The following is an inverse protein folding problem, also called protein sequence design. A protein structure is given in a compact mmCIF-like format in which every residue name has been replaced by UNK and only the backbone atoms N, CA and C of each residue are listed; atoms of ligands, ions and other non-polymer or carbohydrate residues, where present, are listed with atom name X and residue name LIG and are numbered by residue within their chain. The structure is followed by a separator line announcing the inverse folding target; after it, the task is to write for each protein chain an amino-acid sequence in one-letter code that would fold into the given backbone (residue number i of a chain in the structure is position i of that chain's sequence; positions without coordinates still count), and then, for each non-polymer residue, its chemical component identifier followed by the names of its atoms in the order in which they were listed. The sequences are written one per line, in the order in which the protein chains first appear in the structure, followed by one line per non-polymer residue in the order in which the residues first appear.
data_IF_853929065958
#
_entry.id   IF_853929065958
#
_cell.length_a   1.000
_cell.length_b   1.000
_cell.length_c   1.000
_cell.angle_alpha   90.00
_cell.angle_beta   90.00
_cell.angle_gamma   90.00
#
_symmetry.space_group_name_H-M   'P 1'
#
loop_
_entity.id
_entity.type
_entity.pdbx_description
1 polymer ?
#
# COMPACT_ATOMS: atom_id res chain seq x y z
N UNK A 1 37.04 -37.94 -43.56
CA UNK A 1 36.80 -36.72 -43.16
C UNK A 1 34.87 -36.49 -43.60
N UNK A 2 34.50 -37.07 -43.95
CA UNK A 2 33.06 -36.86 -44.34
C UNK A 2 31.82 -36.95 -43.14
N UNK A 3 32.35 -37.56 -42.12
CA UNK A 3 31.36 -38.33 -41.04
C UNK A 3 31.33 -36.85 -39.82
N UNK A 4 32.60 -36.26 -39.83
CA UNK A 4 32.21 -34.98 -38.71
C UNK A 4 31.41 -34.25 -39.49
N UNK A 5 31.54 -33.70 -40.51
CA UNK A 5 30.96 -32.79 -41.19
C UNK A 5 28.89 -33.05 -40.95
N UNK A 6 29.16 -34.13 -41.14
CA UNK A 6 27.39 -34.75 -41.07
C UNK A 6 26.70 -34.26 -39.48
N UNK A 7 27.91 -34.49 -38.67
CA UNK A 7 27.35 -34.59 -37.62
C UNK A 7 27.52 -33.22 -36.94
N UNK A 8 28.20 -32.03 -37.50
CA UNK A 8 27.75 -30.95 -37.46
C UNK A 8 26.80 -29.77 -37.88
N UNK A 9 26.55 -30.39 -39.12
CA UNK A 9 24.79 -30.20 -39.91
C UNK A 9 23.86 -30.82 -39.15
N UNK A 10 23.90 -31.70 -38.43
CA UNK A 10 23.08 -32.44 -37.54
C UNK A 10 22.68 -31.46 -36.34
N UNK A 11 23.81 -30.72 -35.68
CA UNK A 11 23.81 -30.15 -34.35
C UNK A 11 23.67 -28.64 -34.56
N UNK A 12 24.03 -28.16 -36.03
CA UNK A 12 23.19 -26.29 -36.11
C UNK A 12 21.91 -26.43 -36.50
N UNK A 13 20.97 -27.82 -37.04
CA UNK A 13 19.66 -28.12 -37.51
C UNK A 13 18.69 -28.14 -35.84
N UNK A 14 19.69 -29.02 -34.87
CA UNK A 14 18.99 -29.11 -33.71
C UNK A 14 18.92 -27.75 -33.02
N UNK A 15 19.92 -27.03 -33.42
CA UNK A 15 20.10 -25.89 -32.65
C UNK A 15 19.00 -24.76 -33.01
N UNK A 16 18.88 -24.86 -34.69
CA UNK A 16 17.98 -23.86 -35.11
C UNK A 16 16.94 -23.87 -35.18
N UNK A 17 16.10 -25.83 -34.61
CA UNK A 17 14.56 -25.65 -34.64
C UNK A 17 14.46 -25.37 -32.93
N UNK A 18 15.26 -26.00 -31.83
CA UNK A 18 14.75 -24.78 -30.47
C UNK A 18 15.26 -23.45 -30.65
N UNK A 19 16.20 -22.66 -30.94
CA UNK A 19 15.92 -21.01 -31.13
C UNK A 19 14.52 -20.70 -31.91
N UNK A 20 13.82 -21.64 -33.03
CA UNK A 20 12.79 -21.43 -33.38
C UNK A 20 11.70 -21.52 -32.50
N UNK A 21 11.50 -22.83 -31.65
CA UNK A 21 10.69 -23.22 -30.77
C UNK A 21 10.43 -22.35 -29.51
N UNK A 22 11.73 -21.91 -29.24
CA UNK A 22 11.74 -20.54 -28.02
C UNK A 22 11.12 -19.31 -28.44
N UNK A 23 11.20 -18.77 -29.65
CA UNK A 23 10.62 -18.00 -30.31
C UNK A 23 8.97 -18.10 -30.33
N UNK A 24 8.45 -19.16 -30.97
CA UNK A 24 7.37 -19.46 -31.46
C UNK A 24 6.67 -19.35 -29.45
N UNK A 25 7.25 -19.94 -28.49
CA UNK A 25 6.76 -19.52 -27.00
C UNK A 25 6.97 -18.47 -27.02
N UNK A 26 7.79 -17.44 -26.79
CA UNK A 26 8.25 -16.08 -26.78
C UNK A 26 6.82 -15.26 -27.53
N UNK A 27 6.61 -15.71 -28.83
CA UNK A 27 5.44 -14.99 -29.73
C UNK A 27 4.42 -15.09 -28.67
N UNK A 28 3.62 -16.62 -28.71
CA UNK A 28 2.63 -17.21 -27.92
C UNK A 28 2.61 -16.30 -26.63
N UNK A 29 3.77 -15.83 -25.56
CA UNK A 29 3.28 -15.27 -24.20
C UNK A 29 3.61 -13.97 -24.58
N UNK A 30 3.77 -13.31 -25.66
CA UNK A 30 3.05 -11.78 -26.24
C UNK A 30 1.86 -11.64 -26.96
N UNK A 31 1.52 -13.06 -27.09
CA UNK A 31 -0.01 -12.51 -27.91
C UNK A 31 -0.43 -13.21 -26.80
N UNK A 32 -0.63 -13.36 -25.41
CA UNK A 32 -1.35 -13.67 -24.19
C UNK A 32 -1.27 -12.62 -23.56
N UNK A 33 -0.75 -11.35 -23.84
CA UNK A 33 -0.80 -9.67 -23.06
C UNK A 33 -2.03 -9.44 -23.91
N UNK A 34 -3.36 -9.82 -23.37
CA UNK A 34 -4.17 -8.61 -24.18
C UNK A 34 -5.54 -9.88 -24.02
N UNK A 35 -6.06 -9.97 -22.79
CA UNK A 35 -7.08 -10.01 -22.25
C UNK A 35 -7.53 -9.80 -20.77
N UNK A 36 -7.86 -8.41 -20.66
CA UNK A 36 -7.98 -8.79 -18.88
C UNK A 36 -9.43 -9.60 -18.81
N UNK A 37 -8.87 -10.91 -18.29
CA UNK A 37 -9.95 -11.49 -17.96
C UNK A 37 -10.42 -11.46 -15.92
N UNK A 38 -11.03 -10.61 -16.10
CA UNK A 38 -11.55 -10.01 -14.52
C UNK A 38 -11.59 -11.33 -13.76
N UNK A 39 -10.38 -11.62 -12.77
CA UNK A 39 -10.32 -13.32 -11.97
C UNK A 39 -11.25 -12.95 -11.30
N UNK A 40 -12.25 -13.56 -11.49
CA UNK A 40 -13.56 -13.70 -10.35
C UNK A 40 -13.01 -14.30 -9.42
N UNK A 41 -12.86 -13.66 -8.29
CA UNK A 41 -12.48 -14.00 -6.65
C UNK A 41 -13.89 -14.80 -6.06
N UNK A 42 -14.05 -15.83 -5.96
CA UNK A 42 -15.02 -16.41 -4.69
C UNK A 42 -15.45 -15.80 -3.75
N UNK A 43 -16.59 -15.53 -3.39
CA UNK A 43 -17.06 -14.47 -2.41
C UNK A 43 -17.34 -15.38 -1.41
N UNK A 44 -17.02 -15.50 -0.13
CA UNK A 44 -18.06 -16.01 1.08
C UNK A 44 -18.11 -15.20 2.48
N UNK A 45 -19.21 -15.54 2.20
CA UNK A 45 -20.36 -14.66 4.09
C UNK A 45 -19.52 -15.30 5.02
N UNK A 46 -19.06 -15.10 6.39
CA UNK A 46 -19.07 -15.19 7.55
C UNK A 46 -19.86 -14.70 8.40
N UNK A 47 -20.81 -15.53 8.40
CA UNK A 47 -22.01 -15.10 10.02
C UNK A 47 -20.89 -14.97 11.18
N UNK A 48 -20.97 -13.73 12.23
CA UNK A 48 -19.96 -13.71 13.34
C UNK A 48 -21.39 -14.55 14.58
N UNK A 49 -20.74 -14.78 15.54
CA UNK A 49 -22.10 -15.28 16.36
C UNK A 49 -22.32 -13.85 17.33
N UNK A 50 -23.13 -13.60 17.81
CA UNK A 50 -23.66 -12.40 18.75
C UNK A 50 -23.20 -12.14 20.06
N UNK A 51 -22.32 -11.04 20.37
CA UNK A 51 -21.71 -11.16 21.59
C UNK A 51 -22.47 -10.06 22.67
N UNK A 52 -23.58 -10.57 23.36
CA UNK A 52 -23.66 -9.32 24.21
C UNK A 52 -23.05 -9.23 25.29
N UNK A 53 -21.83 -9.41 25.82
CA UNK A 53 -21.50 -8.96 26.98
C UNK A 53 -20.62 -7.54 26.41
N UNK A 54 -20.65 -6.45 27.34
CA UNK A 54 -20.24 -5.20 27.13
C UNK A 54 -18.38 -5.19 27.51
N UNK A 55 -18.43 -3.72 27.24
CA UNK A 55 -16.79 -3.26 27.66
C UNK A 55 -15.58 -4.15 27.45
N UNK A 56 -14.59 -4.21 28.08
CA UNK A 56 -13.48 -4.89 27.93
C UNK A 56 -13.73 -6.33 28.07
N UNK A 57 -14.65 -6.73 28.55
CA UNK A 57 -14.78 -8.26 28.47
C UNK A 57 -15.67 -8.86 27.12
N UNK A 58 -16.61 -7.91 27.35
CA UNK A 58 -17.16 -8.00 25.29
C UNK A 58 -15.90 -8.20 24.52
N UNK A 59 -15.03 -7.24 24.24
CA UNK A 59 -13.77 -6.77 23.68
C UNK A 59 -12.71 -8.46 23.14
N UNK A 60 -12.59 -8.99 24.60
CA UNK A 60 -12.02 -9.95 24.63
C UNK A 60 -12.70 -11.18 23.85
N UNK A 61 -13.54 -11.12 24.00
CA UNK A 61 -14.90 -12.07 23.11
C UNK A 61 -15.11 -11.74 22.09
N UNK A 62 -14.50 -10.83 21.34
CA UNK A 62 -15.26 -10.50 20.18
C UNK A 62 -13.55 -10.73 19.29
N UNK A 63 -12.40 -10.52 20.08
CA UNK A 63 -11.18 -10.82 19.60
C UNK A 63 -10.91 -12.30 19.54
N UNK A 64 -11.19 -13.04 20.58
CA UNK A 64 -11.36 -14.37 20.57
C UNK A 64 -12.02 -14.87 19.51
N UNK A 65 -13.20 -14.50 18.72
CA UNK A 65 -13.75 -14.97 17.72
C UNK A 65 -13.20 -14.39 16.31
N UNK A 66 -12.76 -12.98 16.74
CA UNK A 66 -11.73 -12.78 15.15
C UNK A 66 -10.29 -13.92 15.51
N UNK A 67 -10.04 -14.05 16.41
CA UNK A 67 -8.77 -14.75 16.17
C UNK A 67 -8.88 -16.26 15.35
N UNK A 68 -10.49 -16.79 15.66
CA UNK A 68 -10.70 -18.16 15.16
C UNK A 68 -10.80 -17.84 13.44
N UNK A 69 -11.28 -16.81 13.36
CA UNK A 69 -11.90 -16.57 11.93
C UNK A 69 -10.65 -16.31 11.10
N UNK A 70 -9.94 -15.39 11.50
CA UNK A 70 -8.23 -15.49 11.28
C UNK A 70 -7.34 -16.44 11.00
N UNK A 71 -7.53 -17.51 11.50
CA UNK A 71 -6.95 -18.93 11.78
C UNK A 71 -7.64 -19.71 10.59
N UNK A 72 -9.14 -19.69 10.34
CA UNK A 72 -9.45 -20.01 9.10
C UNK A 72 -9.91 -19.98 8.04
N UNK A 73 -10.17 -18.38 7.90
CA UNK A 73 -9.88 -17.71 6.24
C UNK A 73 -8.67 -17.17 5.78
N UNK A 74 -7.41 -17.25 6.80
CA UNK A 74 -6.41 -16.32 6.55
C UNK A 74 -5.75 -16.58 4.92
N UNK A 75 -5.64 -17.85 4.57
CA UNK A 75 -4.69 -18.64 3.70
C UNK A 75 -5.42 -18.64 2.60
N UNK A 76 -7.12 -18.35 2.66
CA UNK A 76 -8.05 -18.89 1.44
C UNK A 76 -7.64 -17.04 0.84
N UNK A 77 -8.12 -16.11 2.03
CA UNK A 77 -7.95 -14.67 1.71
C UNK A 77 -6.47 -14.44 0.74
N UNK A 78 -5.67 -14.94 1.01
CA UNK A 78 -4.19 -14.57 -0.01
C UNK A 78 -4.33 -15.42 -1.06
N UNK A 79 -5.25 -16.72 -0.85
CA UNK A 79 -5.11 -17.24 -2.52
C UNK A 79 -6.30 -16.71 -3.50
N UNK A 80 -6.26 -15.66 -2.99
CA UNK A 80 -7.27 -15.09 -3.95
C UNK A 80 -9.23 -14.91 -3.46
N UNK A 81 -9.23 -15.62 -2.63
CA UNK A 81 -10.38 -15.44 -2.26
C UNK A 81 -11.55 -14.15 -1.38
N UNK A 82 -12.04 -14.01 -1.82
CA UNK A 82 -13.07 -12.65 -0.83
C UNK A 82 -13.85 -13.24 0.37
N UNK A 83 -13.48 -12.59 1.08
CA UNK A 83 -14.22 -13.24 2.77
C UNK A 83 -15.11 -12.13 3.35
N UNK A 84 -16.18 -11.98 3.82
CA UNK A 84 -16.37 -11.02 4.34
C UNK A 84 -17.18 -11.41 5.75
N UNK A 85 -17.07 -10.77 6.61
CA UNK A 85 -18.05 -10.42 8.24
C UNK A 85 -19.26 -10.00 8.18
N UNK A 86 -19.85 -8.20 7.36
CA UNK A 86 -20.47 -8.00 6.79
C UNK A 86 -21.50 -8.24 5.92
N UNK A 87 -20.85 -9.14 4.67
CA UNK A 87 -21.92 -9.50 3.65
C UNK A 87 -21.60 -8.83 2.53
N UNK A 88 -20.78 -7.84 2.70
CA UNK A 88 -20.84 -6.81 1.46
C UNK A 88 -19.41 -7.25 0.74
N UNK A 89 -19.34 -6.91 -0.71
CA UNK A 89 -18.94 -7.47 -1.65
C UNK A 89 -17.89 -6.52 -2.34
N UNK A 90 -16.46 -5.97 -2.40
CA UNK A 90 -15.87 -4.73 -2.55
C UNK A 90 -15.97 -5.13 -3.84
N UNK A 91 -15.78 -3.68 -4.59
CA UNK A 91 -15.59 -3.33 -6.07
C UNK A 91 -13.90 -3.71 -6.13
N UNK A 92 -13.64 -4.68 -6.93
CA UNK A 92 -12.30 -4.54 -7.57
C UNK A 92 -11.86 -3.93 -8.41
N UNK A 93 -12.65 -3.58 -9.11
CA UNK A 93 -12.47 -3.13 -10.86
C UNK A 93 -12.30 -1.13 -10.09
N UNK A 94 -13.06 -0.95 -9.46
CA UNK A 94 -12.88 0.55 -9.44
C UNK A 94 -12.27 1.43 -7.98
N UNK A 95 -12.44 0.16 -6.79
CA UNK A 95 -11.83 0.87 -5.26
C UNK A 95 -10.67 -0.15 -4.95
N UNK A 96 -9.53 0.64 -4.70
CA UNK A 96 -8.16 0.15 -4.10
C UNK A 96 -8.48 -0.79 -2.08
N UNK A 97 -9.19 0.61 -1.64
CA UNK A 97 -9.47 0.21 -0.06
C UNK A 97 -11.27 0.34 -0.54
N UNK A 98 -11.79 -0.85 0.87
CA UNK A 98 -13.46 -0.59 1.13
C UNK A 98 -13.33 -0.60 2.47
N UNK A 99 -14.35 -0.27 3.29
CA UNK A 99 -14.40 -0.36 4.82
C UNK A 99 -15.78 -0.28 5.43
N UNK A 100 -16.04 -1.30 5.74
CA UNK A 100 -17.64 -1.69 5.57
C UNK A 100 -17.59 -1.85 7.93
N UNK A 101 -18.13 -0.88 8.48
CA UNK A 101 -18.53 -0.53 9.58
C UNK A 101 -17.59 -0.83 10.45
N UNK A 102 -16.46 -0.28 9.98
CA UNK A 102 -15.41 -0.41 10.71
C UNK A 102 -14.95 0.53 11.97
N UNK A 103 -14.93 -0.88 13.21
CA UNK A 103 -15.00 -0.07 14.61
C UNK A 103 -13.36 -0.70 15.21
N UNK A 104 -12.44 0.46 15.95
CA UNK A 104 -11.57 0.56 16.91
C UNK A 104 -11.66 0.86 18.07
N UNK A 105 -11.37 -0.08 18.99
CA UNK A 105 -11.06 0.33 20.82
C UNK A 105 -10.23 0.10 20.76
N UNK A 106 -9.10 0.88 22.05
CA UNK A 106 -7.80 1.02 22.73
C UNK A 106 -8.53 1.22 23.72
N UNK A 107 -7.87 -0.18 24.62
CA UNK A 107 -7.56 -0.69 25.92
C UNK A 107 -6.89 0.04 27.34
N UNK A 108 -7.54 0.65 28.00
CA UNK A 108 -6.20 1.61 29.08
C UNK A 108 -6.46 1.14 30.62
N UNK A 109 -5.85 -0.10 30.97
CA UNK A 109 -6.36 -0.66 32.45
C UNK A 109 -8.03 -1.67 31.97
N UNK A 110 -8.95 -0.88 33.38
CA UNK A 110 -10.61 -1.00 32.90
C UNK A 110 -10.71 -0.20 31.79
N UNK A 111 -10.14 0.91 30.97
CA UNK A 111 -11.33 2.24 29.88
C UNK A 111 -10.92 1.53 29.01
N UNK A 112 -11.91 1.28 28.06
CA UNK A 112 -12.39 1.15 26.54
C UNK A 112 -12.69 2.47 25.85
N UNK A 113 -11.80 2.63 25.14
CA UNK A 113 -11.45 4.22 24.51
C UNK A 113 -11.99 3.50 22.64
N UNK A 114 -13.42 4.35 22.76
CA UNK A 114 -13.81 4.15 20.97
C UNK A 114 -13.04 5.25 20.38
N UNK A 115 -11.82 5.14 19.06
CA UNK A 115 -11.50 5.39 18.18
C UNK A 115 -12.04 5.80 17.13
N UNK A 116 -12.45 4.89 16.25
CA UNK A 116 -13.15 4.71 14.98
C UNK A 116 -14.82 3.68 15.53
N UNK A 117 -15.36 4.20 14.78
CA UNK A 117 -16.84 4.46 15.41
C UNK A 117 -17.58 3.88 14.32
N UNK A 118 -17.58 2.97 13.50
CA UNK A 118 -18.09 2.64 12.23
C UNK A 118 -17.73 3.11 11.08
N UNK A 119 -16.81 3.29 10.35
CA UNK A 119 -16.54 3.82 9.19
C UNK A 119 -16.91 2.64 8.46
N UNK A 120 -17.10 3.60 7.12
CA UNK A 120 -17.82 3.13 5.88
C UNK A 120 -17.28 4.02 4.61
N UNK A 121 -16.17 3.13 4.33
CA UNK A 121 -15.29 4.34 3.29
C UNK A 121 -14.77 3.69 1.51
N UNK A 122 -15.03 4.15 0.72
CA UNK A 122 -14.37 3.45 -0.78
C UNK A 122 -14.12 4.34 -1.10
N UNK A 123 -12.35 3.90 -1.56
CA UNK A 123 -11.37 4.95 -2.25
C UNK A 123 -10.80 4.17 -3.61
N UNK A 124 -10.97 4.80 -4.43
CA UNK A 124 -10.86 4.30 -5.81
C UNK A 124 -9.32 4.53 -6.09
N UNK A 125 -8.98 3.60 -6.66
CA UNK A 125 -7.69 3.29 -7.29
C UNK A 125 -6.83 4.24 -7.97
N UNK A 126 -5.39 4.40 -8.39
CA UNK A 126 -4.33 5.39 -8.72
C UNK A 126 -4.84 6.73 -8.44
N UNK A 127 -5.38 7.34 -7.50
CA UNK A 127 -5.96 8.59 -6.72
C UNK A 127 -4.46 8.94 -5.33
N UNK A 128 -4.42 10.05 -5.27
CA UNK A 128 -3.81 11.29 -4.59
C UNK A 128 -5.28 11.26 -3.27
N UNK A 129 -4.79 10.76 -2.02
CA UNK A 129 -5.85 10.83 -0.72
C UNK A 129 -5.48 11.35 0.04
N UNK A 130 -6.19 12.33 0.49
CA UNK A 130 -5.82 12.92 1.59
C UNK A 130 -6.90 12.80 2.94
N UNK A 131 -6.08 13.22 3.92
CA UNK A 131 -6.94 12.51 5.03
C UNK A 131 -6.58 13.66 5.66
N UNK A 132 -8.09 14.66 6.25
CA UNK A 132 -7.70 15.59 6.97
C UNK A 132 -9.02 15.54 8.91
N UNK A 133 -8.55 16.21 9.25
CA UNK A 133 -9.17 16.48 10.78
C UNK A 133 -8.29 17.11 11.91
N UNK A 134 -9.08 17.12 13.06
CA UNK A 134 -8.05 17.66 13.86
C UNK A 134 -7.24 16.33 15.12
N UNK A 135 -7.11 17.10 15.57
CA UNK A 135 -5.89 15.79 16.82
C UNK A 135 -6.76 15.53 17.31
N UNK A 136 -6.16 13.85 17.42
CA UNK A 136 -7.14 13.04 18.27
C UNK A 136 -8.43 11.92 17.72
N UNK A 137 -8.53 13.19 16.40
CA UNK A 137 -10.05 12.54 15.61
C UNK A 137 -10.02 11.10 14.98
N UNK A 138 -9.28 10.29 15.23
CA UNK A 138 -8.79 9.01 14.18
C UNK A 138 -8.25 8.76 13.05
N UNK A 139 -7.35 9.79 12.59
CA UNK A 139 -6.71 9.90 11.34
C UNK A 139 -5.69 8.53 11.37
N UNK A 140 -4.45 8.66 12.20
CA UNK A 140 -3.73 7.83 12.35
C UNK A 140 -3.90 6.49 12.48
N UNK A 141 -4.86 6.27 13.28
CA UNK A 141 -6.00 4.90 13.85
C UNK A 141 -6.49 4.27 12.26
N UNK A 142 -7.13 5.17 11.76
CA UNK A 142 -7.56 5.15 10.47
C UNK A 142 -6.53 4.20 9.51
N UNK A 143 -5.72 5.29 8.98
CA UNK A 143 -4.60 5.30 8.11
C UNK A 143 -3.77 3.47 8.55
N UNK A 144 -3.26 3.30 9.80
CA UNK A 144 -2.46 2.34 10.56
C UNK A 144 -3.97 0.59 9.85
N UNK A 145 -4.98 1.32 10.37
CA UNK A 145 -6.05 0.12 9.70
C UNK A 145 -5.96 -0.12 8.54
N UNK A 146 -6.40 0.48 7.42
CA UNK A 146 -6.33 0.52 6.07
C UNK A 146 -4.60 -0.24 5.57
N UNK A 147 -3.88 0.61 6.24
CA UNK A 147 -2.57 0.13 5.97
C UNK A 147 -2.35 -1.33 6.47
N UNK A 148 -2.66 -1.79 7.00
CA UNK A 148 -2.74 -3.16 8.12
C UNK A 148 -1.40 -3.42 9.08
N UNK A 149 -1.08 -2.43 9.67
CA UNK A 149 -0.33 -1.90 10.64
C UNK A 149 -0.61 -1.93 12.14
N UNK A 150 -2.22 -2.04 12.27
CA UNK A 150 -3.42 -1.84 13.08
C UNK A 150 -4.20 -3.25 12.63
N UNK A 151 -5.27 -3.53 13.46
CA UNK A 151 -6.26 -4.59 13.40
C UNK A 151 -7.59 -3.87 13.45
N UNK A 152 -8.72 -3.83 12.90
CA UNK A 152 -10.05 -3.03 13.58
C UNK A 152 -10.52 -4.47 14.52
N UNK A 153 -11.13 -3.88 15.52
CA UNK A 153 -11.69 -4.68 15.85
C UNK A 153 -13.01 -4.94 15.75
N UNK A 154 -13.86 -4.50 14.55
CA UNK A 154 -14.79 -4.78 14.47
C UNK A 154 -15.24 -4.34 12.54
N UNK A 155 -16.00 -5.30 11.69
CA UNK A 155 -15.96 -4.59 10.23
C UNK A 155 -14.92 -5.43 9.69
N UNK A 156 -15.18 -5.40 8.19
CA UNK A 156 -14.41 -5.57 6.99
C UNK A 156 -13.32 -4.33 6.88
N UNK A 157 -12.42 -4.85 6.40
CA UNK A 157 -11.55 -3.98 5.69
C UNK A 157 -10.66 -4.16 4.50
N UNK A 158 -11.09 -4.45 3.07
CA UNK A 158 -11.13 -4.81 1.93
C UNK A 158 -10.09 -4.21 1.44
N UNK A 159 -8.54 -4.75 1.05
CA UNK A 159 -7.64 -3.51 0.71
C UNK A 159 -7.36 -4.42 -0.74
N UNK A 160 -7.15 -4.35 -1.73
CA UNK A 160 -6.78 -4.83 -3.31
C UNK A 160 -7.60 -5.61 -3.52
N UNK A 161 -8.90 -6.12 -2.38
CA UNK A 161 -9.83 -7.27 -2.14
C UNK A 161 -9.54 -8.50 -1.07
N UNK A 162 -8.73 -7.90 -0.41
CA UNK A 162 -7.89 -9.09 0.90
C UNK A 162 -8.67 -8.25 2.11
N UNK A 163 -9.52 -8.61 2.87
CA UNK A 163 -9.78 -8.54 4.23
C UNK A 163 -8.75 -8.65 5.38
N UNK A 164 -8.37 -7.35 5.42
CA UNK A 164 -6.86 -7.28 6.53
C UNK A 164 -7.57 -8.08 8.03
N UNK A 165 -8.73 -8.03 7.82
CA UNK A 165 -9.15 -7.86 9.60
C UNK A 165 -9.42 -9.51 10.13
N UNK A 166 -9.30 -10.03 8.61
CA UNK A 166 -9.65 -11.63 8.57
C UNK A 166 -8.14 -12.02 8.70
N UNK A 167 -7.01 -10.92 8.43
CA UNK A 167 -5.48 -11.64 7.99
C UNK A 167 -5.16 -12.33 9.96
N UNK A 168 -4.05 -13.30 9.61
CA UNK A 168 -3.10 -13.54 10.79
C UNK A 168 -2.07 -12.58 10.50
N UNK A 169 -0.79 -12.35 11.33
CA UNK A 169 0.00 -11.02 11.56
C UNK A 169 1.25 -11.41 10.84
N UNK A 170 1.01 -12.86 10.46
CA UNK A 170 2.24 -13.29 9.24
C UNK A 170 1.91 -13.23 7.73
N UNK A 171 0.85 -13.23 7.84
CA UNK A 171 -0.08 -12.59 6.01
C UNK A 171 -0.02 -11.15 6.30
N UNK A 172 -0.36 -10.88 7.32
CA UNK A 172 -0.41 -9.19 6.82
C UNK A 172 0.64 -8.78 6.71
N UNK A 173 1.89 -9.16 7.54
CA UNK A 173 3.14 -9.16 7.07
C UNK A 173 3.51 -9.37 5.61
N UNK A 174 3.15 -10.55 5.10
CA UNK A 174 3.41 -10.79 3.89
C UNK A 174 2.57 -9.75 3.04
N UNK A 175 1.29 -9.72 3.00
CA UNK A 175 0.72 -8.47 2.39
C UNK A 175 1.34 -7.10 2.34
N UNK A 176 1.83 -6.83 3.59
CA UNK A 176 2.32 -5.41 3.79
C UNK A 176 3.24 -5.36 2.68
N UNK A 177 4.08 -6.16 2.59
CA UNK A 177 5.17 -6.75 1.98
C UNK A 177 5.28 -6.59 0.33
N UNK A 178 4.46 -7.37 0.22
CA UNK A 178 3.83 -7.20 -1.34
C UNK A 178 3.20 -6.26 -2.07
N UNK A 179 2.27 -5.30 -1.08
CA UNK A 179 1.38 -4.01 -1.79
C UNK A 179 1.40 -2.91 -0.81
N UNK A 180 2.04 -3.03 -0.02
CA UNK A 180 2.17 -1.36 0.91
C UNK A 180 3.82 -0.86 1.16
N UNK A 181 3.76 0.53 0.29
CA UNK A 181 4.68 1.02 1.28
C UNK A 181 4.17 2.33 2.16
N UNK A 182 5.28 2.80 3.21
CA UNK A 182 5.10 3.54 4.18
C UNK A 182 5.85 4.83 4.44
N UNK A 183 5.46 5.65 4.23
CA UNK A 183 6.50 6.77 5.03
C UNK A 183 5.88 7.16 6.05
N UNK A 184 7.28 7.31 7.27
CA UNK A 184 6.75 7.52 8.61
C UNK A 184 7.14 9.56 8.74
N UNK A 185 6.68 9.56 9.69
CA UNK A 185 7.22 10.86 10.47
C UNK A 185 8.64 11.18 10.57
N UNK A 186 8.65 10.25 11.22
CA UNK A 186 10.61 10.15 11.92
C UNK A 186 11.05 9.10 10.60
N UNK A 187 11.65 9.73 9.74
CA UNK A 187 12.35 8.94 8.84
C UNK A 187 12.84 7.16 9.13
N UNK A 188 12.77 6.87 10.13
CA UNK A 188 13.69 5.54 10.74
C UNK A 188 14.31 4.60 9.45
N UNK A 189 15.37 5.55 9.10
CA UNK A 189 16.23 5.17 8.20
C UNK A 189 17.11 4.24 9.01
N UNK A 190 17.84 3.37 8.67
CA UNK A 190 19.14 2.53 9.45
C UNK A 190 20.39 3.30 8.91
N UNK A 191 21.02 3.77 9.83
CA UNK A 191 22.25 5.10 9.72
C UNK A 191 23.54 4.13 9.55
N UNK A 192 23.50 3.05 9.63
CA UNK A 192 24.78 2.17 9.41
C UNK A 192 24.79 1.92 7.75
N UNK A 193 23.68 2.22 6.73
CA UNK A 193 23.65 2.08 5.64
C UNK A 193 23.38 3.48 5.08
N UNK A 194 24.20 3.28 3.58
CA UNK A 194 24.18 4.10 2.54
C UNK A 194 22.46 4.71 2.46
N UNK A 195 22.26 5.54 1.42
CA UNK A 195 20.80 6.32 1.01
C UNK A 195 20.11 4.99 0.01
N UNK A 196 21.48 4.53 -1.02
CA UNK A 196 20.85 3.43 -1.70
C UNK A 196 20.83 1.92 -1.23
N UNK A 197 21.51 1.39 -0.34
CA UNK A 197 21.32 0.82 0.95
C UNK A 197 19.92 0.67 1.59
N UNK A 198 19.84 1.62 2.23
CA UNK A 198 18.30 1.88 2.03
C UNK A 198 17.43 1.48 1.71
N UNK A 199 17.45 2.17 0.60
CA UNK A 199 16.26 1.75 -0.01
C UNK A 199 16.36 0.07 -1.26
N UNK A 200 17.26 -0.72 -0.90
CA UNK A 200 17.30 -2.37 -1.51
C UNK A 200 16.83 -2.93 -0.14
N UNK A 201 16.98 -2.49 0.62
CA UNK A 201 16.24 -3.00 2.04
C UNK A 201 14.96 -3.32 1.56
N UNK A 202 14.26 -2.22 1.35
CA UNK A 202 12.87 -2.39 0.82
C UNK A 202 12.97 -3.62 -0.90
N UNK A 203 13.48 -2.87 -1.76
CA UNK A 203 13.75 -3.66 -2.90
C UNK A 203 13.89 -5.76 -2.59
N UNK A 204 14.92 -5.70 -1.84
CA UNK A 204 14.82 -7.24 -1.50
C UNK A 204 13.41 -8.33 -0.61
N UNK A 205 12.70 -7.41 -0.26
CA UNK A 205 11.15 -7.92 0.68
C UNK A 205 10.54 -7.84 -0.82
N UNK A 206 10.78 -7.35 -2.07
CA UNK A 206 9.57 -7.45 -2.88
C UNK A 206 9.80 -9.07 -4.07
N UNK A 207 8.92 -9.98 -3.91
CA UNK A 207 8.99 -11.00 -4.68
C UNK A 207 9.25 -10.98 -6.23
N UNK A 208 8.50 -10.78 -6.79
CA UNK A 208 8.17 -9.77 -8.10
C UNK A 208 9.49 -8.70 -8.72
N UNK A 209 10.44 -9.48 -9.60
CA UNK A 209 11.60 -8.93 -10.58
C UNK A 209 11.14 -8.09 -11.62
N UNK A 210 9.97 -8.55 -11.59
CA UNK A 210 9.05 -8.10 -13.10
C UNK A 210 8.63 -6.76 -13.34
N UNK A 211 8.64 -5.62 -13.90
CA UNK A 211 8.21 -4.08 -13.70
C UNK A 211 8.76 -3.44 -12.83
N UNK A 212 9.94 -3.61 -12.07
CA UNK A 212 10.06 -2.97 -10.89
C UNK A 212 11.07 -1.95 -11.42
N UNK A 213 11.06 -0.72 -10.87
CA UNK A 213 12.06 0.26 -11.25
C UNK A 213 13.01 0.19 -11.09
N UNK A 214 14.18 0.42 -11.18
CA UNK A 214 15.59 0.35 -10.67
C UNK A 214 15.36 1.51 -9.92
N UNK A 215 16.84 1.32 -8.35
CA UNK A 215 16.63 2.04 -7.29
C UNK A 215 17.69 3.30 -8.19
N UNK A 216 18.12 3.54 -9.15
CA UNK A 216 19.21 4.56 -10.04
C UNK A 216 17.63 5.67 -10.57
N UNK A 217 16.83 4.61 -10.92
CA UNK A 217 15.17 5.65 -11.73
C UNK A 217 14.55 6.07 -10.56
N UNK A 218 14.43 5.60 -8.87
CA UNK A 218 13.44 5.74 -8.47
C UNK A 218 14.57 7.17 -7.60
N UNK A 219 15.99 7.13 -7.29
CA UNK A 219 16.98 8.39 -7.04
C UNK A 219 16.66 9.51 -7.93
N UNK A 220 16.60 9.07 -9.46
CA UNK A 220 16.25 9.92 -10.10
C UNK A 220 15.37 10.66 -10.23
N UNK A 221 14.36 10.05 -9.87
CA UNK A 221 12.48 10.87 -9.37
C UNK A 221 12.53 11.38 -8.32
N UNK A 222 13.01 11.39 -6.96
CA UNK A 222 13.29 12.05 -6.39
C UNK A 222 14.40 13.27 -5.85
N UNK A 223 15.43 13.02 -7.07
CA UNK A 223 16.35 13.91 -7.54
C UNK A 223 17.84 13.97 -6.25
N UNK A 224 17.81 12.47 -5.65
CA UNK A 224 19.19 12.25 -5.00
C UNK A 224 19.82 11.26 -5.16
N UNK A 225 20.53 11.25 -6.91
CA UNK A 225 21.33 10.53 -7.82
C UNK A 225 22.90 10.79 -7.19
N UNK A 226 23.26 11.47 -6.73
CA UNK A 226 24.34 12.33 -6.14
C UNK A 226 24.15 11.91 -4.81
N UNK A 227 23.48 11.68 -4.11
CA UNK A 227 23.65 11.54 -2.61
C UNK A 227 23.07 9.76 -2.62
N UNK A 228 23.25 9.41 -3.25
CA UNK A 228 23.06 7.78 -3.14
C UNK A 228 24.07 6.82 -2.14
N UNK A 229 25.76 7.16 -2.55
CA UNK A 229 26.22 6.80 -1.13
C UNK A 229 26.04 7.34 0.09
N UNK A 230 25.76 8.69 0.38
CA UNK A 230 25.76 9.23 1.63
C UNK A 230 25.07 7.98 2.73
N UNK A 231 25.38 8.18 3.77
CA UNK A 231 24.62 7.71 5.36
C UNK A 231 23.81 8.91 5.57
N UNK A 232 22.80 8.51 6.46
CA UNK A 232 21.93 9.43 7.11
C UNK A 232 22.20 10.38 8.01
N UNK A 233 23.95 10.18 8.57
CA UNK A 233 23.90 11.45 9.42
C UNK A 233 24.85 12.92 8.65
N UNK A 234 24.79 12.54 7.07
CA UNK A 234 25.32 13.14 6.33
C UNK A 234 24.28 13.91 5.46
N UNK A 235 23.35 13.89 5.86
CA UNK A 235 21.75 14.36 5.26
C UNK A 235 20.97 15.17 6.26
N UNK A 236 20.35 15.93 5.22
CA UNK A 236 19.61 17.00 5.49
C UNK A 236 18.20 16.23 5.82
N UNK A 237 17.25 16.74 6.69
CA UNK A 237 15.61 16.01 7.26
C UNK A 237 15.06 16.03 5.99
N UNK A 238 15.25 16.63 5.32
CA UNK A 238 14.55 16.71 3.54
C UNK A 238 14.77 16.07 2.51
N UNK A 239 16.53 15.29 2.39
CA UNK A 239 17.45 14.36 1.96
C UNK A 239 16.74 13.02 2.79
N UNK A 240 17.10 12.93 4.24
CA UNK A 240 16.74 12.04 4.67
C UNK A 240 15.14 11.25 4.05
N UNK A 241 14.07 12.12 4.11
CA UNK A 241 12.95 12.34 4.05
C UNK A 241 12.47 11.38 2.44
N UNK A 242 13.35 12.09 1.34
CA UNK A 242 13.18 11.70 0.40
C UNK A 242 14.03 9.99 -0.02
N UNK A 243 14.71 9.61 0.95
CA UNK A 243 15.27 8.47 0.88
C UNK A 243 14.65 7.41 1.79
N UNK A 244 13.63 7.73 2.86
CA UNK A 244 12.67 6.96 3.46
C UNK A 244 11.53 6.48 2.24
N UNK A 245 11.25 8.02 1.00
CA UNK A 245 10.04 7.67 0.19
C UNK A 245 10.54 6.36 -0.76
N UNK A 246 12.09 6.67 -1.30
CA UNK A 246 12.72 5.77 -2.10
C UNK A 246 12.72 4.20 -1.16
N UNK A 247 12.80 4.02 -0.32
CA UNK A 247 12.55 2.73 0.21
C UNK A 247 10.77 2.22 0.16
N UNK A 248 10.10 2.95 0.50
CA UNK A 248 9.14 2.36 0.41
C UNK A 248 8.28 2.19 -1.39
N UNK A 249 9.02 3.03 -2.15
CA UNK A 249 9.22 3.21 -3.24
C UNK A 249 9.56 1.75 -4.13
N UNK A 250 10.75 1.14 -3.57
CA UNK A 250 11.47 0.64 -4.10
C UNK A 250 11.11 -1.21 -3.80
N UNK A 251 9.99 -1.46 -3.32
CA UNK A 251 9.02 -2.74 -3.31
C UNK A 251 8.11 -2.42 -4.46
N UNK A 252 7.75 -1.50 -4.79
CA UNK A 252 6.70 -1.27 -6.24
C UNK A 252 5.47 -1.59 -5.60
N UNK A 253 4.96 -0.88 -4.83
CA UNK A 253 4.09 -1.15 -3.85
C UNK A 253 2.88 -0.28 -4.58
N UNK A 254 1.45 -0.77 -4.76
CA UNK A 254 0.46 -0.35 -5.48
C UNK A 254 -0.32 0.65 -4.42
N UNK A 255 -0.09 0.51 -2.98
CA UNK A 255 -0.53 1.69 -2.26
C UNK A 255 0.63 2.31 -1.60
N UNK A 256 0.64 3.35 -1.83
CA UNK A 256 1.70 4.21 -0.87
C UNK A 256 0.79 5.05 0.33
N UNK A 257 1.30 4.78 1.63
CA UNK A 257 0.89 5.45 2.97
C UNK A 257 1.86 6.64 3.39
N UNK A 258 1.46 7.32 3.70
CA UNK A 258 2.57 8.80 4.53
C UNK A 258 1.53 9.01 5.63
N UNK A 259 2.08 8.71 7.11
CA UNK A 259 1.73 9.57 8.07
C UNK A 259 2.43 11.34 8.05
N UNK A 260 1.77 11.98 8.37
CA UNK A 260 2.39 13.81 8.08
C UNK A 260 3.89 13.72 7.25
N UNK A 261 3.69 13.30 6.00
CA UNK A 261 4.91 13.24 5.24
C UNK A 261 5.99 14.59 4.81
N UNK A 262 5.21 15.62 5.42
CA UNK A 262 5.96 16.75 5.40
C UNK A 262 5.65 17.77 6.35
N UNK A 263 5.74 17.08 7.77
CA UNK A 263 5.30 17.46 8.86
C UNK A 263 6.58 18.11 10.04
N UNK A 264 8.01 17.50 9.30
CA UNK A 264 9.04 18.09 9.89
C UNK A 264 9.43 18.64 9.00
N UNK A 265 9.28 19.04 7.86
CA UNK A 265 10.24 19.86 6.89
C UNK A 265 9.95 20.63 6.67
N UNK A 266 10.52 21.89 6.19
CA UNK A 266 10.38 23.56 5.93
C UNK A 266 9.41 23.50 4.97
N UNK A 267 8.83 24.27 4.31
CA UNK A 267 7.66 24.69 3.07
C UNK A 267 8.16 24.59 1.90
N UNK A 268 9.49 24.61 1.57
CA UNK A 268 10.22 24.41 0.39
C UNK A 268 10.22 22.96 0.03
N UNK A 269 10.79 22.19 0.79
CA UNK A 269 11.15 20.98 1.04
C UNK A 269 10.09 20.03 1.08
N UNK A 270 8.80 20.19 1.52
CA UNK A 270 7.68 19.81 1.25
C UNK A 270 6.99 19.54 0.67
N UNK A 271 6.80 20.94 -0.19
CA UNK A 271 6.55 21.01 -1.29
C UNK A 271 7.20 20.28 -2.56
N UNK A 272 8.73 20.13 -2.74
CA UNK A 272 9.23 18.83 -3.46
C UNK A 272 8.66 17.68 -2.80
N UNK A 273 8.85 17.44 -1.69
CA UNK A 273 8.21 15.85 -0.80
C UNK A 273 6.91 15.87 -1.77
N UNK A 274 6.08 16.93 -2.12
CA UNK A 274 4.69 16.59 -2.25
C UNK A 274 4.55 16.42 -3.69
N UNK A 275 5.53 17.05 -4.17
CA UNK A 275 6.00 16.79 -6.05
C UNK A 275 6.42 15.75 -6.31
N UNK A 276 7.34 15.14 -5.28
CA UNK A 276 7.49 13.32 -5.73
C UNK A 276 6.19 12.52 -5.28
N UNK A 277 5.63 13.00 -4.63
CA UNK A 277 4.33 11.84 -4.31
C UNK A 277 3.45 11.86 -5.14
N UNK A 278 2.74 13.51 -5.70
CA UNK A 278 2.34 13.53 -7.08
C UNK A 278 2.68 12.49 -8.27
N UNK A 279 3.47 12.48 -8.66
CA UNK A 279 4.42 12.36 -9.53
C UNK A 279 5.05 10.53 -9.45
N UNK A 280 5.19 9.88 -8.35
CA UNK A 280 5.00 8.11 -8.13
C UNK A 280 3.20 8.25 -8.79
N UNK A 281 2.26 9.23 -8.41
CA UNK A 281 1.19 8.63 -8.47
C UNK A 281 0.85 8.55 -10.10
N UNK A 282 1.40 9.59 -10.92
CA UNK A 282 1.09 9.73 -12.58
C UNK A 282 1.96 9.03 -12.94
N UNK A 283 2.98 8.04 -12.36
CA UNK A 283 3.90 7.82 -13.47
C UNK A 283 3.79 6.22 -13.19
N UNK A 284 3.40 5.81 -12.11
CA UNK A 284 3.42 4.62 -11.75
C UNK A 284 2.27 4.05 -11.30
N UNK A 285 0.94 4.86 -11.41
CA UNK A 285 -0.19 4.39 -11.37
C UNK A 285 -0.76 4.00 -9.61
N UNK A 286 0.39 4.57 -8.88
CA UNK A 286 0.46 4.21 -7.47
C UNK A 286 -0.90 4.61 -6.85
N UNK A 287 -1.79 4.17 -5.79
CA UNK A 287 -2.85 5.45 -5.02
C UNK A 287 -1.23 5.25 -3.49
N UNK A 288 -1.87 6.78 -3.64
CA UNK A 288 -0.79 7.21 -2.93
C UNK A 288 -2.00 8.16 -1.46
N UNK A 289 -2.12 7.94 -0.25
CA UNK A 289 -2.81 8.17 0.38
C UNK A 289 -1.83 8.73 1.96
N UNK A 290 -2.08 9.85 2.17
CA UNK A 290 -1.64 10.94 3.37
C UNK A 290 -2.51 11.09 4.18
N UNK A 291 -1.96 11.20 5.25
CA UNK A 291 -2.38 12.03 6.66
C UNK A 291 -1.95 13.52 6.44
N UNK A 292 -2.67 14.36 7.04
CA UNK A 292 -1.93 15.81 7.16
C UNK A 292 -3.12 16.82 8.46
N UNK A 293 -2.27 17.47 8.78
CA UNK A 293 -3.20 18.23 9.87
C UNK A 293 -3.09 19.72 9.03
N UNK A 294 -2.62 20.09 7.80
CA UNK A 294 -1.92 21.27 6.83
C UNK A 294 -3.38 20.92 6.23
N UNK A 295 -4.37 21.89 5.96
CA UNK A 295 -5.78 22.04 4.84
C UNK A 295 -5.60 22.27 3.58
N UNK A 296 -4.05 23.25 3.50
CA UNK A 296 -3.80 23.38 1.93
C UNK A 296 -3.40 22.57 1.19
N UNK A 297 -2.61 21.53 1.59
CA UNK A 297 -2.87 20.17 0.81
C UNK A 297 -3.65 19.46 0.76
N UNK A 298 -4.87 19.75 0.70
CA UNK A 298 -6.22 19.23 0.83
C UNK A 298 -6.62 19.30 -1.37
N UNK A 299 -5.97 20.49 -1.68
CA UNK A 299 -6.12 20.82 -2.83
C UNK A 299 -5.14 19.98 -3.87
N UNK A 300 -4.26 19.64 -3.64
CA UNK A 300 -3.52 18.25 -4.12
C UNK A 300 -4.12 17.52 -3.82
N UNK A 301 -4.96 16.76 -3.19
CA UNK A 301 -5.63 15.33 -3.24
C UNK A 301 -7.18 15.12 -4.56
N UNK A 302 -6.43 14.07 -5.17
CA UNK A 302 -7.96 13.74 -5.92
C UNK A 302 -9.43 13.10 -5.06
N UNK A 303 -9.32 12.82 -3.87
CA UNK A 303 -9.91 12.87 -2.85
C UNK A 303 -9.66 13.19 -1.76
N UNK A 304 -10.41 14.19 -1.08
CA UNK A 304 -10.03 14.55 0.40
C UNK A 304 -11.01 14.12 1.46
N UNK A 305 -10.87 13.47 2.93
CA UNK A 305 -11.63 12.81 3.79
C UNK A 305 -11.27 13.92 4.53
N UNK A 306 -12.55 13.99 5.61
CA UNK A 306 -12.37 14.99 7.24
C UNK A 306 -13.27 14.22 7.68
N UNK A 307 -12.15 13.46 8.83
CA UNK A 307 -12.05 12.68 10.23
C UNK A 307 -12.68 13.38 11.19
N UNK A 308 -14.04 13.30 11.96
CA UNK A 308 -13.82 13.70 12.77
C UNK A 308 -14.53 12.38 13.86
N UNK A 309 -14.03 12.53 15.39
CA UNK A 309 -14.24 11.83 16.32
C UNK A 309 -15.10 10.04 16.15
N UNK A 310 -13.44 9.71 14.93
CA UNK A 310 -13.59 8.49 14.53
C UNK A 310 -14.26 7.98 13.77
N UNK A 311 -15.38 8.99 12.83
CA UNK A 311 -16.07 8.60 11.48
C UNK A 311 -15.43 9.79 10.69
N UNK A 312 -16.14 9.80 9.67
CA UNK A 312 -16.32 10.29 8.46
C UNK A 312 -16.98 11.14 7.98
N UNK A 313 -16.82 12.88 8.62
CA UNK A 313 -17.27 13.68 8.48
C UNK A 313 -18.00 14.36 6.87
N UNK A 314 -17.15 13.89 6.15
CA UNK A 314 -17.13 14.89 4.74
C UNK A 314 -16.06 13.95 3.95
N UNK A 315 -16.61 13.29 2.75
CA UNK A 315 -15.47 12.89 1.59
C UNK A 315 -15.72 14.04 -0.18
N UNK A 316 -14.69 14.94 -0.41
CA UNK A 316 -14.94 15.60 -1.48
C UNK A 316 -13.91 14.89 -2.43
N UNK A 317 -14.63 15.20 -3.68
CA UNK A 317 -13.71 14.47 -4.99
C UNK A 317 -13.38 15.50 -5.46
N UNK A 318 -11.84 15.77 -5.76
CA UNK A 318 -11.70 17.10 -6.38
C UNK A 318 -11.31 16.75 -8.32
N UNK A 319 -12.48 17.74 -8.66
CA UNK A 319 -11.80 17.30 -10.22
C UNK A 319 -10.94 17.62 -10.69
N UNK A 320 -10.34 18.90 -10.00
CA UNK A 320 -8.83 19.41 -10.85
C UNK A 320 -7.93 19.36 -10.10
N UNK A 321 -6.77 18.65 -9.13
CA UNK A 321 -6.23 19.22 -8.21
C UNK A 321 -5.00 19.76 -8.53
N UNK A 322 -4.80 20.54 -7.66
CA UNK A 322 -3.56 21.48 -7.85
C UNK A 322 -2.57 20.79 -7.88
N UNK A 323 -1.28 21.20 -8.43
CA UNK A 323 -0.02 20.51 -8.04
C UNK A 323 0.87 21.25 -7.13
N UNK A 324 1.37 20.98 -5.94
CA UNK A 324 2.41 21.74 -4.89
C UNK A 324 2.98 22.75 -5.12
N UNK A 325 3.35 22.82 -6.11
CA UNK A 325 4.24 24.58 -6.54
C UNK A 325 2.44 25.60 -6.49
N UNK A 326 1.42 24.84 -6.68
CA UNK A 326 0.12 25.81 -6.82
C UNK A 326 -0.48 26.36 -5.64
N UNK A 327 -0.52 25.35 -4.31
CA UNK A 327 -1.13 25.51 -3.36
C UNK A 327 -0.16 26.62 -2.82
N UNK A 328 -1.15 27.62 -1.79
CA UNK A 328 -0.65 28.62 -0.42
C UNK A 328 -0.16 27.26 0.46
N UNK A 329 1.07 27.99 1.13
CA UNK A 329 1.23 27.40 2.52
C UNK A 329 1.74 27.93 3.71
N UNK A 330 1.10 29.40 3.40
CA UNK A 330 0.53 30.20 4.00
C UNK A 330 -0.29 30.36 5.00
#
# INVERSE_FOLDING_TARGET
MEEKDLKQQKKVEAELAQSEKIEDKKLAKKTSVGTDQTLIREFEHVELPLVTEEGVKGLKLKNKIQKQNTSKYSKKILEGKIVSTTGNKPDLEKNVIELYNVKRWYVTGDMLTPVLRGVDLKLEKGKFIVILGPSGSGKTTLLNTISGLDKTSEGDVFVLGNNLSLLKDSHLTKFRRENVGFIFQQYNLLSNLTAKENAEVGENLSKSKENKMSIEEIFKTIGMEEQMNKYPHQMSGGQQQRVSIARALAKNPEILFGDEPTGALDEEMGRKVLDILVDVKEKYNTTVIIVTHNPNISEIGDTVIHVRNGLIDEIKHNKSPKRPSQIDWS
#
